data_IF_791585655071
#
_entry.id   IF_791585655071
#
_cell.length_a   1.000
_cell.length_b   1.000
_cell.length_c   1.000
_cell.angle_alpha   90.00
_cell.angle_beta   90.00
_cell.angle_gamma   90.00
#
_symmetry.space_group_name_H-M   'P 1'
#
loop_
_entity.id
_entity.type
_entity.pdbx_description
1 polymer ?
#
# COMPACT_ATOMS: atom_id res chain seq x y z
N UNK A 1 -14.57 -14.74 -17.64
CA UNK A 1 -13.19 -14.76 -16.49
C UNK A 1 -12.13 -14.80 -17.12
N UNK A 2 -11.04 -14.36 -18.06
CA UNK A 2 -9.60 -14.35 -18.49
C UNK A 2 -8.57 -14.45 -17.10
N UNK A 3 -8.61 -15.93 -16.34
CA UNK A 3 -7.27 -16.17 -15.68
C UNK A 3 -6.04 -15.82 -16.26
N UNK A 4 -5.47 -14.73 -16.71
CA UNK A 4 -4.05 -14.52 -16.84
C UNK A 4 -3.33 -15.82 -15.87
N UNK A 5 -2.45 -16.63 -16.51
CA UNK A 5 -1.83 -17.40 -15.59
C UNK A 5 -0.42 -16.44 -15.64
N UNK A 6 0.31 -16.88 -14.12
CA UNK A 6 1.37 -15.95 -14.58
C UNK A 6 2.56 -16.84 -15.05
N UNK A 7 2.89 -16.41 -16.01
CA UNK A 7 3.08 -17.64 -17.10
C UNK A 7 5.07 -17.05 -17.01
N UNK A 8 5.09 -16.02 -15.98
CA UNK A 8 6.15 -15.78 -16.07
C UNK A 8 7.13 -16.56 -14.94
N UNK A 9 8.31 -17.19 -14.91
CA UNK A 9 8.73 -17.91 -14.03
C UNK A 9 9.88 -16.56 -13.21
N UNK A 10 9.41 -17.11 -12.09
CA UNK A 10 9.97 -16.57 -10.72
C UNK A 10 11.51 -16.34 -11.00
N UNK A 11 12.40 -15.06 -11.17
CA UNK A 11 13.24 -15.52 -11.74
C UNK A 11 14.24 -15.15 -10.26
N UNK A 12 15.30 -15.49 -9.97
CA UNK A 12 16.09 -15.47 -8.93
C UNK A 12 16.41 -13.88 -8.37
N UNK A 13 16.62 -13.86 -7.55
CA UNK A 13 17.38 -11.98 -7.18
C UNK A 13 18.67 -11.84 -7.77
N UNK A 14 19.21 -12.56 -8.28
CA UNK A 14 20.94 -12.33 -9.01
C UNK A 14 20.25 -12.33 -10.24
N UNK A 15 19.42 -13.19 -10.92
CA UNK A 15 19.04 -12.79 -12.29
C UNK A 15 18.26 -11.28 -12.80
N UNK A 16 17.74 -10.87 -11.47
CA UNK A 16 17.04 -9.92 -11.41
C UNK A 16 18.07 -8.72 -11.23
N UNK A 17 18.99 -8.60 -10.80
CA UNK A 17 20.32 -7.59 -10.49
C UNK A 17 20.83 -7.77 -11.74
N UNK A 18 21.12 -8.77 -12.44
CA UNK A 18 22.31 -8.65 -13.68
C UNK A 18 21.53 -8.04 -14.52
N UNK A 19 20.48 -8.48 -14.88
CA UNK A 19 19.14 -7.75 -16.11
C UNK A 19 19.17 -6.94 -15.53
N UNK A 20 18.92 -5.54 -14.73
CA UNK A 20 18.90 -4.45 -14.43
C UNK A 20 20.36 -3.22 -14.17
N UNK A 21 21.63 -4.32 -14.19
CA UNK A 21 22.71 -3.57 -14.41
C UNK A 21 22.77 -3.12 -15.74
N UNK A 22 22.42 -4.84 -16.70
CA UNK A 22 22.50 -4.49 -17.96
C UNK A 22 22.06 -3.54 -18.84
N UNK A 23 20.59 -3.25 -18.01
CA UNK A 23 19.58 -2.16 -18.70
C UNK A 23 20.34 -0.67 -18.43
N UNK A 24 20.95 -0.84 -17.30
CA UNK A 24 21.78 0.56 -16.86
C UNK A 24 22.68 0.65 -17.31
N UNK A 25 23.67 -0.32 -17.97
CA UNK A 25 24.88 0.02 -18.58
C UNK A 25 25.10 0.79 -20.00
N UNK A 26 24.40 1.62 -20.76
CA UNK A 26 24.02 2.37 -21.45
C UNK A 26 24.36 3.75 -20.79
N UNK A 27 23.24 3.73 -19.91
CA UNK A 27 23.68 4.98 -19.13
C UNK A 27 24.54 5.35 -18.62
N UNK A 28 25.44 4.55 -17.55
CA UNK A 28 26.65 4.78 -17.55
C UNK A 28 27.82 5.48 -17.95
N UNK A 29 27.89 5.91 -19.38
CA UNK A 29 28.89 6.12 -20.48
C UNK A 29 28.11 7.60 -20.78
N UNK A 30 26.97 8.25 -20.37
CA UNK A 30 26.56 9.37 -20.57
C UNK A 30 27.61 10.51 -20.24
N UNK A 31 27.54 11.76 -21.07
CA UNK A 31 28.53 12.45 -20.93
C UNK A 31 28.23 13.59 -19.80
N UNK A 32 28.35 14.45 -19.08
CA UNK A 32 27.63 15.30 -17.67
C UNK A 32 27.82 17.00 -18.66
N UNK A 33 26.72 17.96 -18.22
CA UNK A 33 26.67 18.81 -18.80
C UNK A 33 25.78 19.83 -17.30
N UNK A 34 26.24 20.89 -17.58
CA UNK A 34 25.37 21.82 -16.66
C UNK A 34 24.84 22.54 -17.60
N UNK A 35 23.63 22.36 -17.24
CA UNK A 35 22.30 23.54 -17.31
C UNK A 35 21.52 24.38 -16.98
N UNK A 36 21.10 25.00 -17.53
CA UNK A 36 19.71 25.86 -16.58
C UNK A 36 18.43 25.45 -16.25
N UNK A 37 17.89 25.36 -15.00
CA UNK A 37 16.93 24.55 -14.43
C UNK A 37 15.69 24.72 -15.28
N UNK A 38 15.68 25.92 -16.16
CA UNK A 38 14.62 25.94 -17.15
C UNK A 38 15.11 25.03 -17.71
N UNK A 39 16.24 24.85 -18.52
CA UNK A 39 16.41 23.24 -19.50
C UNK A 39 16.31 22.19 -19.13
N UNK A 40 16.02 21.87 -18.11
CA UNK A 40 16.23 20.66 -17.12
C UNK A 40 15.61 19.49 -17.11
N UNK A 41 14.30 20.05 -18.02
CA UNK A 41 13.22 18.95 -18.17
C UNK A 41 13.46 17.74 -18.50
N UNK A 42 13.31 16.15 -18.39
CA UNK A 42 13.43 15.35 -19.23
C UNK A 42 14.85 14.86 -18.98
N UNK A 43 15.38 15.72 -18.61
CA UNK A 43 16.73 15.23 -18.47
C UNK A 43 17.31 14.18 -16.99
N UNK A 44 18.45 14.20 -16.80
CA UNK A 44 18.42 12.55 -15.29
C UNK A 44 19.89 13.32 -14.70
N UNK A 45 19.80 13.68 -13.17
CA UNK A 45 20.78 14.28 -12.94
C UNK A 45 22.14 13.58 -12.84
N UNK A 46 23.11 13.84 -13.25
CA UNK A 46 24.33 13.48 -13.11
C UNK A 46 25.19 13.37 -11.41
N UNK A 47 24.64 13.53 -10.78
CA UNK A 47 25.28 13.65 -9.11
C UNK A 47 23.72 13.44 -8.41
N UNK A 48 23.99 12.79 -7.15
CA UNK A 48 23.13 12.81 -6.46
C UNK A 48 22.57 13.61 -5.42
N UNK A 49 21.42 13.83 -5.42
CA UNK A 49 20.81 14.85 -4.77
C UNK A 49 19.75 14.33 -3.66
N UNK A 50 20.31 14.99 -2.59
CA UNK A 50 19.38 14.31 -1.18
C UNK A 50 18.14 15.49 -0.90
N UNK A 51 17.16 15.77 -0.67
CA UNK A 51 16.21 16.36 0.61
C UNK A 51 17.11 16.66 1.54
N UNK A 52 17.31 18.37 2.20
CA UNK A 52 18.09 18.80 3.24
C UNK A 52 16.84 18.62 4.01
N UNK A 53 15.88 17.41 4.14
CA UNK A 53 14.89 17.31 5.25
C UNK A 53 14.23 15.68 5.12
N UNK A 54 13.61 15.14 6.06
CA UNK A 54 13.14 13.93 5.32
C UNK A 54 11.94 14.38 5.29
N UNK A 55 10.96 13.70 4.25
CA UNK A 55 9.54 13.77 4.09
C UNK A 55 8.87 12.60 4.08
N UNK A 56 8.16 12.56 5.23
CA UNK A 56 7.23 13.47 5.73
C UNK A 56 8.76 13.72 6.83
N UNK A 57 8.15 14.96 7.34
CA UNK A 57 8.81 15.54 8.69
C UNK A 57 8.73 14.62 10.08
N UNK A 58 8.06 13.92 9.99
CA UNK A 58 7.64 12.66 10.98
C UNK A 58 7.75 11.62 10.50
N UNK A 59 7.76 10.49 11.31
CA UNK A 59 7.93 8.91 11.31
C UNK A 59 6.59 8.42 10.65
N UNK A 60 6.45 8.53 9.24
CA UNK A 60 5.28 8.15 8.42
C UNK A 60 5.77 6.91 7.46
N UNK A 61 5.00 5.66 7.31
CA UNK A 61 5.59 4.39 6.12
C UNK A 61 4.17 5.23 5.42
N UNK A 62 4.42 5.68 4.45
CA UNK A 62 3.51 6.28 3.60
C UNK A 62 3.08 4.52 2.46
N UNK A 63 3.69 3.52 2.66
CA UNK A 63 3.56 2.70 1.85
C UNK A 63 3.37 0.84 2.51
N UNK A 64 4.03 0.89 3.79
CA UNK A 64 3.71 -1.00 4.06
C UNK A 64 2.60 -1.00 4.74
N UNK A 65 1.73 -2.23 4.12
CA UNK A 65 0.79 -3.14 4.85
C UNK A 65 1.08 -3.84 6.11
N UNK A 66 0.01 -3.67 6.90
CA UNK A 66 0.04 -4.71 8.02
C UNK A 66 0.15 -6.27 7.88
N UNK A 67 0.49 -6.87 8.33
CA UNK A 67 0.93 -8.40 8.63
C UNK A 67 0.12 -8.71 9.55
N UNK A 68 -1.28 -9.53 9.43
CA UNK A 68 -1.88 -9.76 10.49
C UNK A 68 -1.56 -11.22 10.63
N UNK A 69 -2.11 -11.70 11.98
CA UNK A 69 -2.06 -12.93 12.82
C UNK A 69 -3.20 -13.64 12.32
N UNK A 70 -3.59 -15.11 11.59
CA UNK A 70 -5.03 -15.73 11.28
C UNK A 70 -5.94 -15.86 12.70
N UNK A 71 -5.50 -15.81 13.60
CA UNK A 71 -6.08 -16.30 14.99
C UNK A 71 -6.93 -15.56 15.69
N UNK A 72 -6.63 -14.11 15.03
CA UNK A 72 -7.56 -13.05 15.88
C UNK A 72 -8.81 -12.87 15.58
N UNK A 73 -9.68 -13.17 15.34
CA UNK A 73 -11.18 -13.42 14.56
C UNK A 73 -12.54 -13.14 15.62
N UNK A 74 -12.94 -12.22 16.09
CA UNK A 74 -14.56 -11.92 15.51
C UNK A 74 -14.96 -10.45 15.80
N UNK A 75 -15.50 -10.21 15.58
CA UNK A 75 -16.47 -8.87 15.67
C UNK A 75 -17.59 -8.14 14.74
N UNK A 76 -18.14 -7.17 14.87
CA UNK A 76 -19.54 -6.74 14.09
C UNK A 76 -19.40 -5.09 13.31
N UNK A 77 -19.75 -5.17 12.07
CA UNK A 77 -19.39 -3.47 10.96
C UNK A 77 -20.88 -3.71 9.85
N UNK A 78 -20.86 -2.45 9.36
CA UNK A 78 -21.59 -2.04 8.61
C UNK A 78 -21.04 -1.00 7.27
N UNK A 79 -21.73 -1.39 6.03
CA UNK A 79 -21.20 -0.56 5.16
C UNK A 79 -21.11 -1.19 4.07
N UNK A 80 -21.15 -0.55 2.53
CA UNK A 80 -21.19 -0.96 1.21
C UNK A 80 -20.15 -0.88 0.46
N UNK A 81 -19.57 -2.23 0.10
CA UNK A 81 -18.10 -2.00 -0.31
C UNK A 81 -18.21 -2.39 -1.55
N UNK A 82 -17.55 -1.94 -2.49
CA UNK A 82 -16.83 -1.85 -4.03
C UNK A 82 -17.00 -3.37 -4.42
N UNK A 83 -17.52 -4.12 -5.54
CA UNK A 83 -17.58 -5.61 -5.54
C UNK A 83 -16.17 -5.57 -6.10
N UNK A 84 -15.95 -6.90 -5.88
CA UNK A 84 -15.22 -7.38 -6.39
C UNK A 84 -13.54 -7.37 -6.00
N UNK A 85 -14.04 -6.46 -4.94
CA UNK A 85 -12.27 -5.89 -4.08
C UNK A 85 -12.32 -6.37 -2.93
N UNK A 86 -11.37 -7.30 -2.26
CA UNK A 86 -11.44 -7.89 -0.49
C UNK A 86 -10.52 -6.27 -0.15
N UNK A 87 -11.33 -5.92 1.33
CA UNK A 87 -11.31 -4.79 1.71
C UNK A 87 -10.66 -4.86 3.10
N UNK A 88 -9.47 -3.97 3.91
CA UNK A 88 -9.40 -4.27 5.30
C UNK A 88 -9.48 -2.30 5.79
N UNK A 89 -10.61 -2.30 6.41
CA UNK A 89 -11.35 -1.37 6.47
C UNK A 89 -10.83 -1.07 8.16
N UNK A 90 -10.19 0.36 8.47
CA UNK A 90 -9.60 0.46 9.67
C UNK A 90 -11.02 0.73 11.17
N UNK A 91 -10.97 -0.23 11.98
CA UNK A 91 -11.84 -0.37 12.72
C UNK A 91 -11.42 0.17 14.55
N UNK A 92 -12.50 0.25 15.27
CA UNK A 92 -12.22 0.46 16.87
C UNK A 92 -12.85 -0.92 17.50
N UNK A 93 -12.95 -1.26 18.56
CA UNK A 93 -13.33 -2.32 19.29
C UNK A 93 -14.10 -1.21 20.07
N UNK A 94 -15.38 -1.55 20.01
CA UNK A 94 -16.49 -1.14 21.14
C UNK A 94 -17.12 -2.13 22.01
N UNK A 95 -17.94 -2.14 23.12
CA UNK A 95 -18.34 -2.65 24.12
C UNK A 95 -19.03 -3.84 23.32
N UNK A 96 -19.77 -3.57 22.24
CA UNK A 96 -20.62 -4.49 21.18
C UNK A 96 -20.56 -5.19 20.11
N UNK A 97 -19.58 -4.93 19.47
CA UNK A 97 -18.46 -5.47 18.20
C UNK A 97 -17.26 -4.45 17.78
N UNK A 98 -17.64 -4.44 16.73
CA UNK A 98 -15.98 -2.86 16.16
C UNK A 98 -17.08 -1.83 15.23
N UNK A 99 -16.33 -0.72 15.17
CA UNK A 99 -16.78 0.14 14.35
C UNK A 99 -16.04 0.88 13.21
N UNK A 100 -16.39 1.23 12.49
CA UNK A 100 -15.57 1.67 11.49
C UNK A 100 -14.80 2.92 12.14
N UNK A 101 -13.48 3.20 12.43
CA UNK A 101 -12.46 4.30 12.53
C UNK A 101 -12.42 5.48 11.83
N UNK A 102 -12.68 5.37 10.32
CA UNK A 102 -13.17 6.20 9.17
C UNK A 102 -13.58 5.72 8.00
N UNK A 103 -13.73 6.39 6.61
CA UNK A 103 -13.68 5.65 5.77
C UNK A 103 -12.94 4.98 4.73
N UNK A 104 -12.93 4.39 3.65
CA UNK A 104 -12.22 3.68 3.04
C UNK A 104 -11.18 3.80 2.61
N UNK A 105 -10.67 5.88 2.50
CA UNK A 105 -9.73 6.41 1.70
C UNK A 105 -8.73 5.51 2.51
N UNK A 106 -7.51 5.30 1.11
CA UNK A 106 -5.96 5.07 1.76
C UNK A 106 -5.33 6.69 2.29
N UNK A 107 -5.67 7.23 1.96
CA UNK A 107 -5.09 8.74 2.00
C UNK A 107 -5.27 9.15 3.31
N UNK A 108 -6.43 8.54 4.21
CA UNK A 108 -6.55 8.82 5.31
C UNK A 108 -6.24 7.97 6.62
N UNK A 109 -4.64 7.55 6.32
CA UNK A 109 -3.90 6.72 7.57
C UNK A 109 -3.94 7.99 8.85
N UNK A 110 -4.19 9.40 9.16
CA UNK A 110 -4.52 9.49 10.26
C UNK A 110 -5.51 9.10 11.08
N UNK A 111 -6.54 8.60 10.72
CA UNK A 111 -7.40 7.67 11.22
C UNK A 111 -6.89 6.25 12.08
N UNK A 112 -5.50 5.89 11.18
CA UNK A 112 -4.78 4.32 11.84
C UNK A 112 -4.49 4.89 13.13
N UNK A 113 -4.36 6.23 13.91
CA UNK A 113 -4.14 6.34 15.15
C UNK A 113 -5.50 6.11 15.82
N UNK A 114 -6.58 5.98 15.38
CA UNK A 114 -7.45 5.74 15.44
C UNK A 114 -8.12 4.45 15.90
N UNK A 115 -7.56 3.34 15.38
CA UNK A 115 -8.29 2.17 14.81
C UNK A 115 -6.90 1.41 15.82
N UNK A 116 -7.80 0.02 16.32
CA UNK A 116 -7.34 -1.50 17.33
C UNK A 116 -7.62 -2.46 16.45
N UNK A 117 -8.39 -2.34 15.25
CA UNK A 117 -8.57 -3.66 14.45
C UNK A 117 -8.66 -3.25 12.95
N UNK A 118 -8.37 -3.91 12.30
CA UNK A 118 -8.87 -4.02 10.69
C UNK A 118 -9.87 -4.83 10.61
N UNK A 119 -10.89 -4.79 9.54
CA UNK A 119 -12.31 -5.07 9.46
C UNK A 119 -12.12 -5.66 8.16
N UNK A 120 -12.03 -7.03 7.92
CA UNK A 120 -11.90 -7.94 6.59
C UNK A 120 -12.94 -7.82 5.83
N UNK A 121 -12.96 -7.50 4.71
CA UNK A 121 -14.69 -7.75 4.21
C UNK A 121 -14.63 -8.32 3.14
N UNK A 122 -14.68 -9.77 2.54
CA UNK A 122 -14.62 -10.36 1.52
C UNK A 122 -14.77 -9.88 0.06
N UNK A 123 -14.50 -9.74 -1.31
CA UNK A 123 -14.72 -9.43 -2.72
C UNK A 123 -16.44 -9.33 -3.11
N UNK A 124 -16.73 -10.38 -2.64
CA UNK A 124 -18.16 -11.00 -2.89
C UNK A 124 -19.50 -9.93 -1.90
N UNK A 125 -18.88 -9.67 -0.95
CA UNK A 125 -19.94 -8.45 0.03
C UNK A 125 -19.64 -7.42 -0.76
N UNK A 126 -20.94 -6.94 -1.10
CA UNK A 126 -21.40 -5.46 -1.61
C UNK A 126 -22.32 -4.94 -0.78
N UNK A 127 -22.53 -5.39 0.44
CA UNK A 127 -23.84 -4.76 0.84
C UNK A 127 -23.15 -5.39 2.78
N UNK A 128 -23.10 -4.84 3.82
CA UNK A 128 -22.95 -4.87 5.10
C UNK A 128 -24.19 -4.25 5.82
N UNK A 129 -24.71 -4.76 6.19
CA UNK A 129 -25.89 -4.56 7.58
C UNK A 129 -25.08 -4.16 8.69
N UNK A 130 -25.87 -3.38 9.68
CA UNK A 130 -25.18 -3.19 11.09
C UNK A 130 -24.98 -4.46 11.63
N UNK A 131 -24.47 -4.87 12.54
CA UNK A 131 -24.97 -5.99 13.22
C UNK A 131 -23.95 -7.07 12.91
N UNK A 132 -23.72 -7.26 11.28
CA UNK A 132 -23.43 -8.40 10.47
C UNK A 132 -22.27 -8.19 11.51
N UNK A 133 -21.61 -9.94 11.50
CA UNK A 133 -20.48 -10.56 11.89
C UNK A 133 -19.55 -10.51 10.92
N UNK A 134 -18.51 -10.08 11.03
CA UNK A 134 -17.41 -9.44 10.19
C UNK A 134 -15.97 -10.30 10.79
N UNK A 135 -14.82 -10.67 10.02
CA UNK A 135 -13.99 -10.93 10.17
C UNK A 135 -12.99 -9.95 10.48
N UNK A 136 -12.25 -9.66 11.94
CA UNK A 136 -11.29 -8.73 12.37
C UNK A 136 -10.22 -9.02 12.16
N UNK A 137 -9.52 -8.41 12.40
CA UNK A 137 -7.87 -8.48 12.63
C UNK A 137 -7.32 -7.57 13.29
N UNK A 138 -6.88 -7.80 14.85
CA UNK A 138 -5.83 -7.24 16.01
C UNK A 138 -4.71 -6.18 14.87
N UNK A 139 -4.61 -5.27 15.35
CA UNK A 139 -3.46 -4.40 15.36
C UNK A 139 -2.28 -4.33 15.85
#
# INVERSE_FOLDING_TARGET
>A
MSTRPATVSARSVEDHRERVEELLRPLAGRGVEDVPMGEALGRVLATEMYAPVDLPVFRNSGMDGYAVRAESVAGRAAGRPPAGRRQFLRGRTTTDGVALASGPGSHLIAAMAHADVLIDIPAEVTDLAAGSVVKVWEL
#
